data_IF_497795783745
#
_entry.id   IF_497795783745
#
_cell.length_a   1.000
_cell.length_b   1.000
_cell.length_c   1.000
_cell.angle_alpha   90.00
_cell.angle_beta   90.00
_cell.angle_gamma   90.00
#
_symmetry.space_group_name_H-M   'P 1'
#
loop_
_entity.id
_entity.type
_entity.pdbx_description
1 polymer ?
#
# COMPACT_ATOMS: atom_id res chain seq x y z
N UNK A 1 4.08 -29.70 -86.60
CA UNK A 1 5.25 -28.38 -86.62
C UNK A 1 4.74 -27.40 -85.36
N UNK A 2 5.53 -26.89 -84.91
CA UNK A 2 5.79 -25.61 -84.08
C UNK A 2 3.95 -25.39 -83.17
N UNK A 3 4.22 -24.77 -82.64
CA UNK A 3 4.95 -24.28 -80.83
C UNK A 3 4.23 -23.94 -79.87
N UNK A 4 5.62 -24.88 -78.71
CA UNK A 4 5.50 -24.42 -77.20
C UNK A 4 5.70 -23.32 -76.97
N UNK A 5 5.16 -22.78 -75.96
CA UNK A 5 5.74 -22.00 -75.09
C UNK A 5 5.26 -22.74 -72.91
N UNK A 6 6.53 -22.59 -72.78
CA UNK A 6 6.72 -22.87 -71.23
C UNK A 6 5.64 -21.54 -70.14
N UNK A 7 5.72 -22.45 -69.11
CA UNK A 7 5.16 -21.57 -67.78
C UNK A 7 5.71 -22.21 -66.83
N UNK A 8 6.86 -22.18 -66.31
CA UNK A 8 7.40 -22.93 -64.94
C UNK A 8 6.65 -22.33 -63.48
N UNK A 9 6.04 -22.86 -62.60
CA UNK A 9 6.45 -22.17 -61.48
C UNK A 9 5.91 -23.42 -60.47
N UNK A 10 7.10 -24.45 -59.76
CA UNK A 10 6.72 -24.78 -58.50
C UNK A 10 7.44 -24.11 -57.51
N UNK A 11 6.84 -23.62 -56.38
CA UNK A 11 7.34 -23.28 -55.33
C UNK A 11 6.31 -23.60 -54.40
N UNK A 12 7.37 -24.23 -53.35
CA UNK A 12 6.61 -24.85 -52.11
C UNK A 12 6.36 -24.18 -50.57
N UNK A 13 5.64 -24.28 -49.67
CA UNK A 13 5.71 -24.05 -48.41
C UNK A 13 5.29 -22.40 -47.63
N UNK A 14 4.56 -22.32 -47.22
CA UNK A 14 4.62 -22.87 -45.41
C UNK A 14 3.66 -21.51 -44.87
N UNK A 15 2.95 -21.70 -43.84
CA UNK A 15 2.47 -21.25 -42.55
C UNK A 15 3.31 -20.19 -41.85
N UNK A 16 3.79 -19.06 -41.95
CA UNK A 16 4.18 -18.18 -40.55
C UNK A 16 3.21 -17.31 -39.83
N UNK A 17 2.24 -17.76 -39.16
CA UNK A 17 2.22 -16.52 -38.32
C UNK A 17 2.67 -15.37 -37.46
N UNK A 18 2.26 -14.11 -37.62
CA UNK A 18 3.50 -13.04 -37.11
C UNK A 18 3.39 -12.73 -35.57
N UNK A 19 3.87 -13.72 -34.84
CA UNK A 19 4.06 -13.57 -33.26
C UNK A 19 4.70 -12.24 -33.57
N UNK A 20 4.48 -11.28 -32.59
CA UNK A 20 4.78 -10.27 -32.02
C UNK A 20 5.72 -10.85 -30.88
N UNK A 21 7.07 -11.07 -31.24
CA UNK A 21 8.19 -11.23 -30.17
C UNK A 21 8.44 -10.03 -29.79
N UNK A 22 7.53 -9.30 -28.35
CA UNK A 22 8.46 -8.47 -27.52
C UNK A 22 9.98 -8.78 -26.90
N UNK A 23 10.78 -8.00 -27.77
CA UNK A 23 12.25 -8.08 -27.49
C UNK A 23 12.39 -7.90 -25.50
N UNK A 24 12.20 -8.21 -25.07
CA UNK A 24 12.65 -8.40 -23.67
C UNK A 24 14.62 -7.68 -23.83
N UNK A 25 14.10 -6.55 -23.32
CA UNK A 25 15.51 -5.98 -23.08
C UNK A 25 15.62 -6.89 -21.36
N UNK A 26 16.35 -7.82 -20.58
CA UNK A 26 16.77 -7.37 -19.69
C UNK A 26 17.10 -5.99 -19.02
N UNK A 27 16.28 -5.39 -18.51
CA UNK A 27 16.49 -4.06 -17.76
C UNK A 27 17.37 -5.03 -16.83
N UNK A 28 18.90 -4.60 -16.67
CA UNK A 28 19.96 -4.32 -15.98
C UNK A 28 19.60 -3.81 -14.77
N UNK A 29 19.20 -4.51 -13.80
CA UNK A 29 18.64 -4.53 -12.48
C UNK A 29 19.87 -3.06 -12.03
N UNK A 30 19.28 -2.22 -12.00
CA UNK A 30 20.48 -1.22 -11.38
C UNK A 30 19.94 -1.29 -9.60
N UNK A 31 20.69 -2.31 -9.31
CA UNK A 31 20.76 -2.41 -7.42
C UNK A 31 21.33 -1.40 -7.39
N UNK A 32 20.42 -0.30 -6.73
CA UNK A 32 20.21 0.59 -6.32
C UNK A 32 20.76 0.53 -4.96
N UNK A 33 21.90 1.16 -4.37
CA UNK A 33 22.49 0.93 -3.11
C UNK A 33 21.43 1.29 -2.35
N UNK A 34 21.56 0.49 -0.87
CA UNK A 34 20.49 0.77 0.09
C UNK A 34 20.63 2.13 0.70
N UNK A 35 21.39 2.54 0.48
CA UNK A 35 22.17 4.13 1.04
C UNK A 35 21.59 4.97 0.44
N UNK A 36 21.63 4.64 -1.27
CA UNK A 36 20.65 5.73 -2.21
C UNK A 36 19.67 5.57 -1.57
N UNK A 37 18.83 4.71 -1.99
CA UNK A 37 17.50 4.58 -1.52
C UNK A 37 17.14 5.28 -0.81
N UNK A 38 17.60 5.21 0.74
CA UNK A 38 17.32 5.86 1.79
C UNK A 38 17.54 7.22 2.02
N UNK A 39 18.97 7.63 0.80
CA UNK A 39 19.16 8.92 0.79
C UNK A 39 17.84 9.94 0.20
N UNK A 40 17.44 9.13 -1.02
CA UNK A 40 16.37 9.97 -1.62
C UNK A 40 15.03 10.12 -1.02
N UNK A 41 14.48 9.05 -0.16
CA UNK A 41 13.57 8.95 0.46
C UNK A 41 13.51 9.91 1.35
N UNK A 42 14.53 10.77 1.65
CA UNK A 42 14.21 11.86 3.12
C UNK A 42 13.27 12.94 2.64
N UNK A 43 11.91 13.80 3.18
CA UNK A 43 11.57 14.09 2.86
C UNK A 43 9.96 13.49 2.94
N UNK A 44 8.80 14.46 2.51
CA UNK A 44 7.81 14.44 2.92
C UNK A 44 7.00 13.96 1.62
N UNK A 45 6.04 13.12 1.85
CA UNK A 45 5.55 12.22 0.73
C UNK A 45 3.73 12.13 1.11
N UNK A 46 3.05 12.42 0.08
CA UNK A 46 1.90 12.69 -0.11
C UNK A 46 0.87 11.77 -0.69
N UNK A 47 -0.28 11.00 -0.74
CA UNK A 47 -1.34 10.36 -1.60
C UNK A 47 -1.70 11.78 -2.47
N UNK A 48 -1.52 12.17 -3.73
CA UNK A 48 -2.00 12.57 -5.04
C UNK A 48 -3.57 12.74 -4.86
N UNK A 49 -4.36 11.30 -4.68
CA UNK A 49 -5.34 10.99 -5.18
C UNK A 49 -5.92 9.75 -3.25
N UNK A 50 -7.21 10.03 -3.32
CA UNK A 50 -7.66 8.72 -2.33
C UNK A 50 -7.10 7.50 -3.04
N UNK A 51 -6.72 6.74 -1.90
CA UNK A 51 -6.11 5.04 -2.31
C UNK A 51 -7.33 3.85 -2.01
N UNK A 52 -7.20 2.41 -2.62
CA UNK A 52 -8.23 1.65 -2.19
C UNK A 52 -7.66 0.85 -1.52
N UNK A 53 -8.04 0.62 -0.86
CA UNK A 53 -7.14 -0.87 -0.09
C UNK A 53 -8.46 -1.82 0.02
N UNK A 54 -7.94 -3.34 0.23
CA UNK A 54 -9.10 -4.12 0.15
C UNK A 54 -9.51 -4.60 2.14
N UNK A 55 -10.26 -4.33 2.83
CA UNK A 55 -10.14 -4.34 4.14
C UNK A 55 -10.80 -6.29 4.40
N UNK A 56 -10.00 -6.79 5.37
CA UNK A 56 -10.50 -7.75 6.14
C UNK A 56 -11.64 -7.63 6.61
N UNK A 57 -12.47 -6.49 6.39
CA UNK A 57 -14.13 -6.56 7.23
C UNK A 57 -15.09 -6.92 5.79
N UNK A 58 -15.91 -8.06 5.66
CA UNK A 58 -16.63 -8.25 4.93
C UNK A 58 -18.18 -7.67 5.01
N UNK A 59 -18.78 -7.15 4.04
CA UNK A 59 -20.34 -6.61 4.61
C UNK A 59 -20.81 -7.92 4.45
N UNK A 60 -22.62 -8.14 5.00
CA UNK A 60 -23.12 -9.30 5.08
C UNK A 60 -22.95 -10.10 4.07
N UNK A 61 -23.31 -9.71 2.89
CA UNK A 61 -23.37 -10.63 1.43
C UNK A 61 -21.92 -11.26 1.11
N UNK A 62 -21.28 -10.95 2.13
CA UNK A 62 -19.95 -11.53 1.72
C UNK A 62 -18.90 -10.82 0.87
N UNK A 63 -18.86 -9.80 0.22
CA UNK A 63 -18.53 -8.37 -0.23
C UNK A 63 -17.40 -7.70 0.69
N UNK A 64 -16.00 -7.98 0.02
CA UNK A 64 -15.22 -6.83 0.53
C UNK A 64 -15.84 -5.55 0.71
N UNK A 65 -15.16 -5.27 1.95
CA UNK A 65 -15.55 -3.72 2.08
C UNK A 65 -14.50 -2.87 1.78
N UNK A 66 -14.23 -1.97 0.81
CA UNK A 66 -12.92 -1.07 0.82
C UNK A 66 -12.41 -0.25 2.23
N UNK A 67 -11.67 0.03 2.26
CA UNK A 67 -10.96 0.68 2.74
C UNK A 67 -10.08 2.16 1.77
N UNK A 68 -10.70 3.47 2.27
CA UNK A 68 -10.64 4.40 1.12
C UNK A 68 -9.60 5.55 2.25
N UNK A 69 -8.69 5.69 1.83
CA UNK A 69 -7.56 6.69 2.48
C UNK A 69 -6.70 7.41 1.52
N UNK A 70 -6.00 8.56 2.48
CA UNK A 70 -5.11 9.32 2.13
C UNK A 70 -3.67 9.23 2.94
N UNK A 71 -2.78 8.93 2.45
CA UNK A 71 -1.26 9.33 3.38
C UNK A 71 -0.92 10.30 3.22
N UNK A 72 -0.03 10.87 4.44
CA UNK A 72 1.20 11.90 4.82
C UNK A 72 2.44 10.75 5.52
N UNK A 73 3.12 10.84 4.51
CA UNK A 73 4.50 10.34 5.18
C UNK A 73 5.64 11.17 5.06
N UNK A 74 6.38 10.91 6.45
CA UNK A 74 7.64 11.07 6.49
C UNK A 74 8.82 10.25 6.95
N UNK A 75 9.66 10.66 6.06
CA UNK A 75 10.74 9.85 6.18
C UNK A 75 11.76 10.29 6.88
N UNK A 76 12.72 10.27 7.99
CA UNK A 76 13.91 10.76 8.54
C UNK A 76 14.91 10.06 8.92
N UNK A 77 15.84 10.78 9.37
CA UNK A 77 17.12 10.34 9.64
C UNK A 77 16.79 9.31 11.11
N UNK A 78 17.92 7.99 10.74
CA UNK A 78 18.12 6.81 11.02
C UNK A 78 16.60 5.62 11.16
N UNK A 79 16.53 5.49 9.97
CA UNK A 79 14.82 5.02 9.48
C UNK A 79 13.93 5.01 10.42
N UNK A 80 13.30 5.82 11.03
CA UNK A 80 12.18 6.60 11.40
C UNK A 80 11.39 7.39 10.44
N UNK A 81 9.90 7.01 10.53
CA UNK A 81 8.69 7.56 9.91
C UNK A 81 7.76 7.94 10.40
N UNK A 82 7.08 9.23 10.48
CA UNK A 82 5.77 9.50 10.67
C UNK A 82 4.98 9.19 9.50
N UNK A 83 3.88 8.52 9.76
CA UNK A 83 2.71 8.37 8.85
C UNK A 83 0.87 9.10 9.62
N UNK A 84 0.76 9.85 9.01
CA UNK A 84 -1.00 9.76 8.79
C UNK A 84 -1.21 9.30 8.02
N UNK A 85 -2.94 8.63 8.65
CA UNK A 85 -3.78 7.98 7.51
C UNK A 85 -5.31 8.93 7.90
N UNK A 86 -5.66 8.97 6.88
CA UNK A 86 -7.29 9.71 6.53
C UNK A 86 -8.06 8.76 5.84
N UNK A 87 -9.24 8.09 6.79
CA UNK A 87 -9.44 7.52 6.09
C UNK A 87 -11.15 7.97 5.65
N UNK A 88 -11.69 7.47 4.94
CA UNK A 88 -13.04 8.00 4.01
C UNK A 88 -13.77 7.25 3.93
N UNK A 89 -14.80 7.45 3.90
CA UNK A 89 -16.37 6.68 3.88
C UNK A 89 -16.67 6.36 2.32
N UNK A 90 -16.35 7.19 1.35
CA UNK A 90 -16.82 7.01 0.07
C UNK A 90 -15.42 6.92 -0.59
N UNK A 91 -15.29 6.83 -1.99
CA UNK A 91 -14.07 6.73 -2.98
C UNK A 91 -13.12 7.80 -3.06
N UNK A 92 -13.94 9.28 -3.08
CA UNK A 92 -13.60 10.36 -3.23
C UNK A 92 -12.80 11.37 -2.03
N UNK A 93 -13.31 10.49 -0.86
CA UNK A 93 -12.70 11.42 0.12
C UNK A 93 -12.99 12.49 0.99
N UNK A 94 -14.37 12.72 0.42
CA UNK A 94 -15.19 13.60 0.57
C UNK A 94 -15.54 13.61 2.27
N UNK A 95 -15.67 12.38 2.53
CA UNK A 95 -16.10 12.13 4.03
C UNK A 95 -15.23 11.69 4.56
N UNK A 96 -14.58 11.85 5.63
CA UNK A 96 -13.64 11.65 6.32
C UNK A 96 -14.02 10.89 7.87
N UNK A 97 -13.90 9.87 8.34
CA UNK A 97 -13.86 9.28 9.07
C UNK A 97 -13.20 8.75 10.41
N UNK A 98 -12.05 9.02 10.32
CA UNK A 98 -10.73 9.34 11.64
C UNK A 98 -9.81 9.41 10.59
N UNK A 99 -8.37 10.13 11.62
CA UNK A 99 -7.23 10.09 11.04
C UNK A 99 -6.80 9.39 12.25
N UNK A 100 -5.63 8.86 11.85
CA UNK A 100 -4.43 7.27 12.43
C UNK A 100 -3.50 8.50 12.09
N UNK A 101 -2.20 8.55 13.31
CA UNK A 101 -1.48 8.80 13.34
C UNK A 101 -0.23 7.58 14.26
N UNK A 102 1.11 7.34 13.33
CA UNK A 102 2.13 6.06 13.24
C UNK A 102 2.88 6.77 13.52
N UNK A 103 4.11 6.57 14.65
CA UNK A 103 5.31 7.02 14.21
C UNK A 103 6.30 5.67 14.58
N UNK A 104 7.16 5.26 14.15
CA UNK A 104 8.45 4.18 14.57
C UNK A 104 9.35 4.13 13.12
N UNK A 105 10.02 2.94 13.07
CA UNK A 105 10.98 2.62 12.79
C UNK A 105 11.06 1.64 11.40
N UNK A 106 11.46 1.65 9.95
CA UNK A 106 11.83 0.93 8.71
C UNK A 106 13.15 -0.25 9.26
N UNK A 107 12.61 -1.27 9.20
CA UNK A 107 13.71 -2.32 9.01
C UNK A 107 13.69 -2.84 7.93
N UNK A 108 15.02 -2.83 7.27
CA UNK A 108 15.39 -3.17 5.85
C UNK A 108 15.99 -4.85 6.05
N UNK A 109 15.13 -5.29 5.44
CA UNK A 109 15.25 -6.53 5.13
C UNK A 109 16.18 -7.45 4.24
N UNK A 110 16.57 -6.59 2.90
CA UNK A 110 17.08 -6.89 2.00
C UNK A 110 16.22 -6.63 0.52
N UNK A 111 16.88 -7.37 -0.27
CA UNK A 111 15.97 -7.39 -2.15
C UNK A 111 15.12 -8.59 -1.82
N UNK A 112 14.32 -7.67 -2.65
CA UNK A 112 12.56 -8.16 -2.66
C UNK A 112 13.10 -9.17 -4.25
N UNK A 113 12.26 -10.38 -3.79
CA UNK A 113 12.65 -11.54 -4.75
C UNK A 113 10.93 -11.23 -6.31
N UNK A 114 10.90 -10.48 -5.87
CA UNK A 114 9.57 -10.20 -7.31
C UNK A 114 9.98 -9.48 -7.84
N UNK A 115 10.27 -8.30 -7.59
CA UNK A 115 10.77 -7.01 -8.03
C UNK A 115 12.00 -6.46 -8.01
N UNK A 116 12.90 -6.79 -8.79
CA UNK A 116 14.30 -6.62 -9.19
C UNK A 116 14.65 -4.79 -8.61
N UNK A 117 15.61 -4.51 -8.04
CA UNK A 117 16.02 -3.29 -7.48
C UNK A 117 15.15 -2.97 -6.03
N UNK A 118 14.16 -3.05 -5.66
CA UNK A 118 13.10 -3.35 -4.62
C UNK A 118 13.87 -3.78 -3.39
N UNK A 119 13.33 -3.08 -2.04
CA UNK A 119 13.70 -3.60 -1.03
C UNK A 119 12.87 -4.06 -0.54
N UNK A 120 12.74 -5.46 0.09
CA UNK A 120 11.46 -5.46 1.28
C UNK A 120 12.40 -4.77 2.91
N UNK A 121 10.89 -4.25 2.66
CA UNK A 121 10.66 -3.28 4.25
C UNK A 121 9.66 -3.54 5.41
N UNK A 122 9.63 -3.74 6.39
CA UNK A 122 8.93 -3.66 7.50
C UNK A 122 9.00 -2.52 8.26
N UNK A 123 8.01 -1.94 8.34
CA UNK A 123 7.13 -0.61 8.86
C UNK A 123 6.84 -0.76 9.99
N UNK A 124 7.36 -0.60 11.29
CA UNK A 124 7.02 -0.99 13.00
C UNK A 124 6.27 0.41 13.22
N UNK A 125 5.28 0.09 13.70
CA UNK A 125 4.80 1.13 14.87
C UNK A 125 5.03 0.97 16.17
N UNK A 126 6.34 1.81 16.88
CA UNK A 126 7.08 1.59 18.07
C UNK A 126 7.12 2.51 18.69
N UNK A 127 6.91 3.82 17.96
CA UNK A 127 7.21 5.17 18.65
C UNK A 127 5.90 5.53 19.04
N UNK A 128 4.85 5.49 18.51
CA UNK A 128 3.83 6.22 18.83
C UNK A 128 2.05 5.71 17.27
N UNK A 129 1.04 5.77 18.30
CA UNK A 129 -0.03 5.48 17.33
C UNK A 129 -1.32 5.67 18.18
N UNK A 130 -2.01 6.93 17.29
CA UNK A 130 -3.46 7.75 17.70
C UNK A 130 -4.43 7.82 17.24
N UNK A 131 -5.60 7.59 17.67
CA UNK A 131 -6.91 7.77 16.63
C UNK A 131 -7.33 8.94 17.05
N UNK A 132 -7.75 9.73 16.02
CA UNK A 132 -8.66 10.67 16.03
C UNK A 132 -9.86 10.78 15.21
N UNK A 133 -11.62 10.37 15.82
CA UNK A 133 -12.18 10.40 15.53
C UNK A 133 -12.80 12.07 14.66
N UNK A 134 -13.24 11.70 13.25
CA UNK A 134 -13.48 12.57 12.50
C UNK A 134 -14.90 13.07 12.13
N UNK A 135 -15.45 11.96 11.92
CA UNK A 135 -17.00 11.71 12.49
C UNK A 135 -17.59 11.66 13.42
N UNK A 136 -19.63 11.83 13.59
CA UNK A 136 -19.94 11.90 15.02
C UNK A 136 -20.46 9.85 14.89
N UNK A 137 -20.99 9.71 13.83
CA UNK A 137 -21.25 7.90 13.78
C UNK A 137 -19.87 7.13 13.90
N UNK A 138 -18.80 7.71 13.44
CA UNK A 138 -17.27 6.92 13.73
C UNK A 138 -17.02 6.95 15.04
N UNK A 139 -16.97 7.99 16.20
CA UNK A 139 -17.12 7.82 17.24
C UNK A 139 -18.09 7.16 18.36
N UNK A 140 -19.03 7.21 17.73
CA UNK A 140 -20.20 6.51 18.52
C UNK A 140 -19.99 5.39 17.81
N UNK A 141 -19.70 4.18 16.98
CA UNK A 141 -18.80 3.49 16.88
C UNK A 141 -17.77 2.70 17.48
N UNK A 142 -16.90 3.78 17.78
CA UNK A 142 -15.66 3.38 18.94
C UNK A 142 -16.27 3.57 20.25
N UNK A 143 -17.06 4.05 20.81
CA UNK A 143 -17.59 4.41 22.45
C UNK A 143 -18.80 2.73 22.35
N UNK A 144 -18.88 2.23 21.41
CA UNK A 144 -19.25 1.16 21.59
C UNK A 144 -18.23 -0.01 21.45
N UNK A 145 -17.21 -0.01 20.43
CA UNK A 145 -16.57 -1.14 20.15
C UNK A 145 -15.38 -0.96 20.73
N UNK A 146 -14.52 -0.15 21.42
CA UNK A 146 -13.37 0.75 22.15
C UNK A 146 -13.36 1.34 23.59
N UNK A 147 -14.24 0.94 24.39
CA UNK A 147 -14.64 1.65 25.43
C UNK A 147 -13.67 1.46 26.46
N UNK A 148 -13.28 0.14 26.62
CA UNK A 148 -11.91 0.18 27.97
C UNK A 148 -10.99 0.43 27.29
N UNK A 149 -10.20 1.37 28.44
CA UNK A 149 -8.76 1.55 28.52
C UNK A 149 -8.70 2.84 27.69
N UNK A 150 -9.96 3.43 27.61
CA UNK A 150 -9.86 4.73 26.60
C UNK A 150 -10.55 5.65 26.89
N UNK A 151 -10.59 7.24 27.17
CA UNK A 151 -11.66 7.90 27.78
C UNK A 151 -12.74 8.03 26.71
N UNK A 152 -13.84 8.35 27.14
CA UNK A 152 -14.82 8.53 25.69
C UNK A 152 -14.62 9.27 24.60
N UNK A 153 -14.68 8.59 23.53
CA UNK A 153 -14.10 8.86 22.29
C UNK A 153 -14.97 10.38 21.45
N UNK A 154 -14.48 10.89 21.19
CA UNK A 154 -15.07 12.40 20.88
C UNK A 154 -14.59 13.19 19.55
N UNK A 155 -15.38 13.16 18.63
CA UNK A 155 -14.83 14.18 17.58
C UNK A 155 -13.82 14.87 17.93
N UNK A 156 -12.95 14.84 16.97
CA UNK A 156 -11.71 15.89 16.56
C UNK A 156 -10.61 15.68 17.69
N UNK A 157 -11.36 14.61 19.01
CA UNK A 157 -10.67 14.46 19.95
C UNK A 157 -9.37 13.30 20.01
N UNK A 158 -8.19 13.37 19.77
CA UNK A 158 -7.11 11.77 19.51
C UNK A 158 -6.89 11.28 20.72
N UNK A 159 -6.88 9.66 20.53
CA UNK A 159 -6.17 9.50 22.05
C UNK A 159 -5.33 8.55 21.34
N UNK A 160 -4.18 8.19 22.18
CA UNK A 160 -3.21 7.04 21.78
C UNK A 160 -4.01 6.04 22.52
N UNK A 161 -3.36 4.64 21.13
CA UNK A 161 -4.01 3.29 20.92
C UNK A 161 -2.82 2.60 20.95
N UNK A 162 -1.69 3.23 21.15
CA UNK A 162 -0.27 3.03 21.37
C UNK A 162 -0.27 1.73 23.00
N UNK A 163 0.41 0.46 22.25
CA UNK A 163 0.34 -0.48 23.14
C UNK A 163 -0.76 -0.64 23.81
N UNK A 164 -1.95 -0.77 23.37
CA UNK A 164 -3.12 -0.80 24.28
C UNK A 164 -4.00 -2.63 23.09
N UNK A 165 -4.73 -2.33 23.67
CA UNK A 165 -5.87 -3.35 23.05
C UNK A 165 -6.99 -2.62 21.90
N UNK A 166 -6.74 -2.65 21.18
CA UNK A 166 -7.60 -2.14 19.67
C UNK A 166 -8.84 -2.72 18.82
N UNK A 167 -9.85 -3.42 19.12
CA UNK A 167 -10.23 -4.43 18.62
C UNK A 167 -10.54 -3.67 16.75
N UNK A 168 -11.14 -2.34 16.47
CA UNK A 168 -11.02 -1.68 15.11
C UNK A 168 -10.43 -2.25 14.01
N UNK A 169 -8.84 -2.09 14.75
CA UNK A 169 -7.65 -2.28 13.78
C UNK A 169 -6.88 -3.57 14.33
N UNK A 170 -7.50 -4.64 15.23
CA UNK A 170 -7.29 -6.19 15.62
C UNK A 170 -5.68 -5.85 16.34
N UNK A 171 -5.65 -4.98 17.40
CA UNK A 171 -4.53 -4.83 17.87
C UNK A 171 -4.68 -5.39 19.14
N UNK A 172 -3.69 -5.68 19.86
CA UNK A 172 -3.54 -6.45 20.58
C UNK A 172 -2.18 -5.92 21.99
N UNK A 173 -2.74 -5.51 23.26
CA UNK A 173 -1.71 -5.11 24.01
C UNK A 173 -0.45 -5.90 24.10
N UNK A 174 0.48 -5.01 24.15
CA UNK A 174 1.82 -5.26 23.94
C UNK A 174 2.14 -5.83 22.36
N UNK A 175 1.41 -5.53 21.75
CA UNK A 175 1.99 -5.97 20.24
C UNK A 175 2.30 -4.31 19.74
N UNK A 176 3.00 -4.40 18.65
CA UNK A 176 3.48 -3.20 17.72
C UNK A 176 3.01 -3.82 16.62
N UNK A 177 1.93 -2.13 16.05
CA UNK A 177 1.52 -2.24 14.43
C UNK A 177 3.05 -2.77 13.70
N UNK A 178 2.55 -3.65 12.57
CA UNK A 178 3.61 -3.81 12.16
C UNK A 178 3.11 -4.12 10.02
N UNK A 179 3.74 -3.23 9.20
CA UNK A 179 3.15 -3.77 7.71
C UNK A 179 4.25 -3.93 6.92
N UNK A 180 4.47 -4.78 5.97
CA UNK A 180 5.57 -5.51 5.10
C UNK A 180 4.98 -4.65 3.74
N UNK A 181 6.11 -4.16 2.97
CA UNK A 181 5.87 -3.26 1.80
C UNK A 181 7.31 -3.47 0.89
N UNK A 182 7.37 -2.90 -0.31
CA UNK A 182 8.10 -2.88 -0.90
C UNK A 182 8.79 -1.49 -1.12
N UNK A 183 9.91 -1.28 -1.31
CA UNK A 183 10.30 0.52 -1.27
C UNK A 183 11.27 -0.02 -2.32
#
# INVERSE_FOLDING_TARGET
MRKAIKASLLFFMAVGGIAAQSVSHPAKAIDMDIAAIKKTLLGDWQSIAPEVRPSTIKNADGSIKPFYLKRTFKYLPSDRFELEIVNSADPYGAVPLARIKIGGHMLWQGSHPIAPGAQKVDFIGDESYEVTPLAPGFADVLNKVAPAGYAPWVVNTPQSIFGKNFAPFALKEGTNFMEYDLV
#
